data_IF_542013658687
#
_entry.id   IF_542013658687
#
_cell.length_a   1.000
_cell.length_b   1.000
_cell.length_c   1.000
_cell.angle_alpha   90.00
_cell.angle_beta   90.00
_cell.angle_gamma   90.00
#
_symmetry.space_group_name_H-M   'P 1'
#
loop_
_entity.id
_entity.type
_entity.pdbx_description
1 polymer ?
#
# COMPACT_ATOMS: atom_id res chain seq x y z
N UNK A 1 -24.07 -7.32 17.28
CA UNK A 1 -23.38 -7.77 16.11
C UNK A 1 -21.79 -7.97 16.49
N UNK A 2 -21.25 -9.48 16.89
CA UNK A 2 -19.46 -9.24 17.13
C UNK A 2 -18.83 -9.24 15.92
N UNK A 3 -17.59 -8.21 15.78
CA UNK A 3 -17.13 -8.06 14.87
C UNK A 3 -16.32 -9.29 14.80
N UNK A 4 -16.15 -10.85 14.44
CA UNK A 4 -15.49 -11.38 14.18
C UNK A 4 -14.06 -11.46 14.20
N UNK A 5 -12.86 -11.46 14.33
CA UNK A 5 -11.51 -11.27 13.78
C UNK A 5 -11.92 -12.10 12.98
N UNK A 6 -11.43 -11.69 11.16
CA UNK A 6 -10.89 -12.60 10.59
C UNK A 6 -10.00 -13.49 10.73
N UNK A 7 -9.73 -14.32 10.31
CA UNK A 7 -8.45 -15.40 10.82
C UNK A 7 -7.87 -14.99 9.88
N UNK A 8 -6.39 -14.57 10.21
CA UNK A 8 -4.98 -14.34 8.89
C UNK A 8 -5.12 -15.44 7.76
N UNK A 9 -5.45 -14.53 6.62
CA UNK A 9 -5.75 -15.41 5.12
C UNK A 9 -4.29 -15.10 4.41
N UNK A 10 -3.73 -16.60 4.61
CA UNK A 10 -2.20 -16.72 4.11
C UNK A 10 -2.21 -16.81 2.30
N UNK A 11 -3.49 -16.85 1.82
CA UNK A 11 -3.76 -16.96 0.71
C UNK A 11 -4.32 -14.79 -0.18
N UNK A 12 -3.58 -14.16 0.27
CA UNK A 12 -3.64 -13.08 0.17
C UNK A 12 -2.13 -12.34 -0.27
N UNK A 13 -2.31 -11.58 -1.51
CA UNK A 13 -1.17 -10.44 -1.98
C UNK A 13 -1.18 -9.01 -2.06
N UNK A 14 -0.12 -8.81 -1.26
CA UNK A 14 -0.16 -7.39 -1.27
C UNK A 14 0.39 -6.60 -2.74
N UNK A 15 -0.50 -5.94 -3.30
CA UNK A 15 0.54 -5.07 -4.31
C UNK A 15 0.63 -3.36 -4.02
N UNK A 16 2.11 -2.78 -4.33
CA UNK A 16 2.06 -1.42 -4.11
C UNK A 16 2.41 -1.04 -5.31
N UNK A 17 1.65 0.19 -5.45
CA UNK A 17 1.37 1.33 -6.55
C UNK A 17 1.87 2.15 -6.46
N UNK A 18 3.38 2.60 -6.90
CA UNK A 18 3.98 3.73 -6.47
C UNK A 18 4.25 4.68 -7.96
N UNK A 19 2.82 5.94 -8.10
CA UNK A 19 2.80 6.34 -8.99
C UNK A 19 3.90 8.05 -8.48
N UNK A 20 3.55 8.76 -9.64
CA UNK A 20 4.36 10.14 -9.48
C UNK A 20 3.56 11.31 -8.26
N UNK A 21 2.67 10.85 -7.98
CA UNK A 21 2.26 11.82 -7.20
C UNK A 21 1.73 11.26 -6.18
N UNK A 22 1.14 10.22 -5.95
CA UNK A 22 0.68 9.02 -5.04
C UNK A 22 1.48 8.07 -5.00
N UNK A 23 1.11 6.77 -3.59
CA UNK A 23 1.04 5.66 -3.83
C UNK A 23 0.11 4.96 -2.86
N UNK A 24 -0.32 3.54 -3.34
CA UNK A 24 -1.31 2.82 -2.54
C UNK A 24 -0.72 1.42 -2.76
N UNK A 25 -1.33 0.77 -1.24
CA UNK A 25 -0.99 -0.55 -1.19
C UNK A 25 -2.54 -1.08 -1.08
N UNK A 26 -2.75 -2.43 -2.28
CA UNK A 26 -4.09 -2.54 -1.90
C UNK A 26 -3.77 -4.53 -2.01
N UNK A 27 -4.42 -4.72 -1.14
CA UNK A 27 -4.67 -6.36 -0.51
C UNK A 27 -5.80 -7.04 -1.42
N UNK A 28 -5.34 -8.11 -2.34
CA UNK A 28 -6.30 -8.73 -3.57
C UNK A 28 -5.71 -10.11 -2.89
N UNK A 29 -7.22 -10.73 -2.88
CA UNK A 29 -7.35 -12.24 -2.35
C UNK A 29 -8.95 -13.11 -3.54
N UNK A 30 -8.71 -14.28 -3.53
CA UNK A 30 -9.89 -14.43 -4.41
C UNK A 30 -11.13 -15.51 -2.85
N UNK A 31 -11.82 -15.31 -3.31
CA UNK A 31 -13.37 -15.21 -2.24
C UNK A 31 -14.48 -15.92 -3.10
N UNK A 32 -15.06 -16.91 -2.92
CA UNK A 32 -16.10 -17.17 -3.88
C UNK A 32 -16.31 -17.17 -5.35
N UNK A 33 -14.63 -17.94 -5.74
CA UNK A 33 -14.56 -17.26 -7.20
C UNK A 33 -14.53 -16.29 -7.72
N UNK A 34 -14.12 -15.26 -6.79
CA UNK A 34 -14.19 -13.45 -7.53
C UNK A 34 -12.67 -12.82 -6.94
N UNK A 35 -12.06 -12.40 -7.29
CA UNK A 35 -11.08 -11.54 -7.18
C UNK A 35 -11.60 -10.34 -6.06
N UNK A 36 -11.40 -10.14 -5.00
CA UNK A 36 -11.46 -9.08 -4.01
C UNK A 36 -10.25 -8.03 -4.03
N UNK A 37 -10.39 -7.10 -3.67
CA UNK A 37 -9.67 -6.08 -3.61
C UNK A 37 -9.92 -5.28 -2.57
N UNK A 38 -8.54 -4.69 -1.72
CA UNK A 38 -9.05 -4.11 -0.43
C UNK A 38 -7.76 -2.74 -0.75
N UNK A 39 -8.04 -1.41 -0.81
CA UNK A 39 -6.99 -0.66 -0.34
C UNK A 39 -6.82 -0.39 0.78
N UNK A 40 -5.49 -0.80 1.78
CA UNK A 40 -5.44 -1.02 3.11
C UNK A 40 -4.57 0.64 3.39
N UNK A 41 -3.88 1.05 2.06
CA UNK A 41 -2.85 2.12 2.47
C UNK A 41 -3.08 3.06 1.24
N UNK A 42 -3.32 4.56 1.48
CA UNK A 42 -2.84 5.45 0.56
C UNK A 42 -2.23 6.90 1.17
N UNK A 43 -1.41 6.98 0.18
CA UNK A 43 -0.10 8.51 0.44
C UNK A 43 -0.03 8.88 -0.52
N UNK A 44 0.64 10.09 0.13
CA UNK A 44 0.90 11.39 -0.91
C UNK A 44 2.20 10.89 -1.60
N UNK A 45 2.61 10.82 -2.83
CA UNK A 45 4.07 11.12 -3.40
C UNK A 45 4.80 12.39 -4.04
N UNK A 46 5.53 12.87 -3.16
CA UNK A 46 6.58 14.22 -3.18
C UNK A 46 7.40 14.00 -3.49
N UNK A 47 7.55 14.90 -5.62
CA UNK A 47 8.89 14.97 -5.02
C UNK A 47 9.66 16.46 -4.44
N UNK A 48 11.35 15.99 -4.04
CA UNK A 48 11.80 16.61 -3.02
C UNK A 48 12.97 17.40 -3.85
N UNK A 49 13.40 18.55 -3.64
CA UNK A 49 14.50 18.93 -3.85
C UNK A 49 16.03 18.74 -3.21
N UNK A 50 17.07 18.10 -3.82
CA UNK A 50 18.30 17.58 -2.88
C UNK A 50 19.26 18.54 -3.65
N UNK A 51 20.33 19.26 -3.21
CA UNK A 51 20.99 20.11 -4.10
C UNK A 51 21.07 20.30 -5.49
N UNK A 52 19.87 21.16 -5.97
CA UNK A 52 19.53 21.64 -7.09
C UNK A 52 18.41 20.41 -7.74
N UNK A 53 18.31 19.42 -7.77
CA UNK A 53 18.01 18.24 -8.91
C UNK A 53 16.63 18.08 -7.66
N UNK A 54 15.67 17.72 -8.83
CA UNK A 54 14.62 17.02 -8.57
C UNK A 54 14.52 15.39 -7.78
N UNK A 55 14.33 14.91 -6.42
CA UNK A 55 14.43 13.62 -6.68
C UNK A 55 13.47 13.10 -5.50
N UNK A 56 13.03 11.75 -5.66
CA UNK A 56 11.93 11.36 -4.62
C UNK A 56 12.15 11.03 -3.14
N UNK A 57 11.81 11.27 -2.37
CA UNK A 57 11.63 11.10 -0.83
C UNK A 57 11.48 9.26 -0.60
N UNK A 58 12.52 8.65 -0.78
CA UNK A 58 12.98 6.94 -0.40
C UNK A 58 12.99 7.27 1.11
N UNK A 59 12.91 7.84 1.69
CA UNK A 59 13.00 7.41 3.57
C UNK A 59 11.26 7.66 4.04
N UNK A 60 10.44 8.01 3.20
CA UNK A 60 8.76 8.69 3.24
C UNK A 60 8.46 7.21 2.30
N UNK A 61 8.64 6.85 1.30
CA UNK A 61 8.25 5.97 0.67
C UNK A 61 8.54 4.88 1.16
N UNK A 62 9.63 4.31 2.04
CA UNK A 62 10.02 3.37 2.69
C UNK A 62 9.07 3.41 4.37
N UNK A 63 8.78 4.45 4.82
CA UNK A 63 8.06 4.17 5.80
C UNK A 63 6.38 4.15 5.37
N UNK A 64 6.06 4.61 4.28
CA UNK A 64 4.37 4.18 4.00
C UNK A 64 3.99 3.24 3.47
N UNK A 65 5.59 2.69 2.89
CA UNK A 65 5.35 1.17 2.50
C UNK A 65 5.36 -0.06 3.82
N UNK A 66 6.03 0.35 4.75
CA UNK A 66 5.98 -0.48 6.01
C UNK A 66 4.26 -0.50 6.80
N UNK A 67 4.15 0.94 6.91
CA UNK A 67 2.91 1.23 7.20
C UNK A 67 1.69 0.80 6.80
N UNK A 68 1.54 0.32 5.49
CA UNK A 68 1.04 -0.45 4.11
C UNK A 68 0.75 -1.96 4.41
N UNK A 69 2.18 -2.38 4.60
CA UNK A 69 2.10 -3.53 5.00
C UNK A 69 2.19 -4.14 6.74
N UNK A 70 2.08 -3.19 7.42
CA UNK A 70 2.07 -4.16 9.05
C UNK A 70 0.49 -4.05 9.25
#
# INVERSE_FOLDING_TARGET
MAQQAQEARTDCYAAVDIGASSGRVVVGYVEDRLIRLQEVHRFDNRQVRRHGHDCWDVDLLHTELLRGLA
#
